data_IF_196924870706
#
_entry.id   IF_196924870706
#
_cell.length_a   1.000
_cell.length_b   1.000
_cell.length_c   1.000
_cell.angle_alpha   90.00
_cell.angle_beta   90.00
_cell.angle_gamma   90.00
#
_symmetry.space_group_name_H-M   'P 1'
#
loop_
_entity.id
_entity.type
_entity.pdbx_description
1 polymer ?
#
# COMPACT_ATOMS: atom_id res chain seq x y z
N UNK A 1 8.68 -3.96 1.86
CA UNK A 1 8.47 -4.76 2.98
C UNK A 1 9.43 -5.19 3.75
N UNK A 2 10.62 -5.73 3.31
CA UNK A 2 11.69 -6.48 4.08
C UNK A 2 12.52 -5.79 4.75
N UNK A 3 12.33 -3.82 4.23
CA UNK A 3 12.87 -3.16 5.54
C UNK A 3 11.78 -2.94 6.48
N UNK A 4 10.65 -2.57 6.52
CA UNK A 4 9.40 -2.74 7.21
C UNK A 4 9.51 -3.78 8.46
N UNK A 5 9.64 -4.93 8.48
CA UNK A 5 9.61 -6.15 8.74
C UNK A 5 11.08 -6.04 9.53
N UNK A 6 12.44 -5.28 9.22
CA UNK A 6 13.29 -5.05 10.03
C UNK A 6 13.46 -3.85 11.15
N UNK A 7 12.72 -2.79 10.51
CA UNK A 7 12.90 -1.43 11.44
C UNK A 7 11.33 -2.15 12.81
N UNK A 8 9.97 -2.80 12.55
CA UNK A 8 9.24 -3.60 13.27
C UNK A 8 9.97 -4.07 14.16
N UNK A 9 11.12 -5.18 13.93
CA UNK A 9 12.00 -5.91 15.26
C UNK A 9 12.54 -4.96 16.02
N UNK A 10 13.09 -3.88 15.77
CA UNK A 10 13.53 -2.72 16.17
C UNK A 10 13.12 -1.88 16.78
N UNK A 11 11.91 -1.72 16.60
CA UNK A 11 10.93 -0.49 17.74
C UNK A 11 10.27 0.19 16.93
N UNK A 12 11.19 0.81 15.51
CA UNK A 12 10.78 1.43 14.80
C UNK A 12 9.69 1.69 13.66
N UNK A 13 8.38 1.51 14.77
CA UNK A 13 6.70 1.18 13.96
C UNK A 13 6.79 2.47 13.15
N UNK A 14 6.69 3.69 12.94
CA UNK A 14 6.62 4.81 12.49
C UNK A 14 7.62 4.58 11.03
N UNK A 15 8.88 4.26 11.21
CA UNK A 15 9.18 3.92 9.76
C UNK A 15 8.65 2.28 8.91
N UNK A 16 8.34 1.83 10.35
CA UNK A 16 7.54 0.25 9.34
C UNK A 16 6.76 0.54 8.41
N UNK A 17 5.96 1.20 9.15
CA UNK A 17 4.43 1.66 8.58
C UNK A 17 4.80 2.35 6.98
N UNK A 18 5.55 3.82 7.26
CA UNK A 18 5.66 4.12 6.40
C UNK A 18 6.32 3.02 5.48
N UNK A 19 7.44 2.35 5.57
CA UNK A 19 7.45 1.31 4.66
C UNK A 19 6.56 0.66 3.87
N UNK A 20 5.56 0.18 4.52
CA UNK A 20 4.29 -0.33 4.29
C UNK A 20 3.20 0.46 3.16
N UNK A 21 3.29 1.48 3.54
CA UNK A 21 2.66 2.17 2.53
C UNK A 21 3.47 2.25 1.15
N UNK A 22 4.76 3.18 1.55
CA UNK A 22 5.69 2.65 -0.18
C UNK A 22 5.32 1.70 -0.53
N UNK A 23 5.49 0.19 -0.33
CA UNK A 23 5.91 -0.89 -0.56
C UNK A 23 3.96 -1.16 -1.93
N UNK A 24 3.19 -0.96 -0.68
CA UNK A 24 1.72 -0.96 -1.55
C UNK A 24 1.11 0.39 -2.49
N UNK A 25 1.95 1.65 -2.39
CA UNK A 25 1.91 2.15 -3.23
C UNK A 25 2.60 2.23 -4.63
N UNK A 26 3.69 1.72 -4.77
CA UNK A 26 4.70 1.65 -5.67
C UNK A 26 3.96 -0.10 -6.43
N UNK A 27 3.09 -0.93 -5.82
CA UNK A 27 2.30 -1.88 -6.34
C UNK A 27 0.79 -1.12 -7.36
N UNK A 28 0.37 -0.28 -6.60
CA UNK A 28 -0.74 0.54 -7.30
C UNK A 28 0.02 1.27 -8.13
N UNK A 29 0.90 1.86 -8.12
CA UNK A 29 1.62 2.52 -9.46
C UNK A 29 1.75 1.17 -10.81
N UNK A 30 2.38 0.27 -10.09
CA UNK A 30 2.72 -0.72 -11.68
C UNK A 30 1.36 -1.49 -12.05
N UNK A 31 0.34 -1.62 -11.16
CA UNK A 31 -1.12 -1.71 -11.45
C UNK A 31 -1.46 -1.16 -12.59
N UNK A 32 -1.51 0.34 -12.43
CA UNK A 32 -2.04 1.35 -13.36
C UNK A 32 -1.21 1.40 -14.58
N UNK A 33 0.19 1.16 -14.50
CA UNK A 33 0.76 1.24 -16.12
C UNK A 33 0.01 -0.17 -16.73
N UNK A 34 0.05 -1.05 -16.30
CA UNK A 34 -0.93 -2.53 -17.21
C UNK A 34 -2.16 -1.40 -18.00
N UNK A 35 -2.53 -1.13 -17.67
CA UNK A 35 -3.94 0.18 -18.34
C UNK A 35 -3.10 1.34 -19.24
N UNK A 36 -1.62 1.47 -18.81
CA UNK A 36 -1.08 2.31 -19.67
C UNK A 36 -1.93 3.87 -18.96
N UNK A 37 -1.73 3.71 -17.85
CA UNK A 37 -1.79 5.33 -16.64
C UNK A 37 -0.97 5.46 -15.46
N UNK A 38 -0.99 6.80 -16.11
CA UNK A 38 0.17 6.75 -14.60
C UNK A 38 -0.40 8.63 -14.26
N UNK A 39 0.13 8.86 -12.75
CA UNK A 39 -0.54 10.00 -12.06
C UNK A 39 0.68 10.33 -11.30
N UNK A 40 1.05 11.51 -11.40
CA UNK A 40 2.08 12.74 -10.40
C UNK A 40 1.77 12.55 -9.26
N UNK A 41 0.30 12.51 -8.60
CA UNK A 41 -0.05 13.27 -7.31
C UNK A 41 -0.56 11.52 -6.25
N UNK A 42 -0.08 11.31 -5.46
CA UNK A 42 0.24 10.44 -4.75
C UNK A 42 -2.09 9.94 -4.11
N UNK A 43 -2.67 10.97 -4.65
CA UNK A 43 -4.09 11.07 -4.32
C UNK A 43 -4.35 10.74 -5.64
N UNK A 44 -3.93 10.92 -6.60
CA UNK A 44 -4.25 10.81 -8.02
C UNK A 44 -3.76 9.26 -8.61
N UNK A 45 -3.32 8.35 -7.68
CA UNK A 45 -2.85 6.97 -7.88
C UNK A 45 -3.80 6.34 -6.89
N UNK A 46 -3.81 6.61 -5.75
CA UNK A 46 -5.12 6.27 -5.38
C UNK A 46 -5.97 6.12 -5.58
N UNK A 47 -6.84 7.45 -6.25
CA UNK A 47 -8.17 7.24 -6.36
C UNK A 47 -8.32 6.81 -8.05
N UNK A 48 -7.49 6.91 -8.93
CA UNK A 48 -7.71 5.61 -10.06
C UNK A 48 -7.48 4.51 -9.74
N UNK A 49 -6.63 3.94 -9.25
CA UNK A 49 -6.77 2.91 -8.57
C UNK A 49 -7.70 2.08 -8.16
N UNK A 50 -9.04 2.71 -7.23
CA UNK A 50 -10.10 2.37 -7.14
C UNK A 50 -10.95 2.41 -7.90
N UNK A 51 -10.75 3.52 -8.87
CA UNK A 51 -11.65 3.49 -10.10
C UNK A 51 -11.52 2.26 -11.01
N UNK A 52 -10.29 2.12 -11.51
CA UNK A 52 -10.18 0.85 -12.46
C UNK A 52 -9.85 -0.38 -12.13
N UNK A 53 -9.58 -0.65 -10.75
CA UNK A 53 -9.64 -1.84 -9.87
C UNK A 53 -10.38 -2.39 -8.65
N UNK A 54 -10.87 -1.43 -7.80
CA UNK A 54 -11.60 -1.83 -6.79
C UNK A 54 -13.23 -1.85 -7.39
N UNK A 55 -13.45 -0.83 -8.00
CA UNK A 55 -14.96 -0.51 -8.23
C UNK A 55 -15.46 -1.01 -9.71
N UNK A 56 -14.22 -1.90 -10.21
CA UNK A 56 -14.42 -2.95 -11.51
C UNK A 56 -14.55 -4.33 -11.06
N UNK A 57 -14.38 -4.44 -9.85
CA UNK A 57 -14.07 -6.01 -8.93
C UNK A 57 -12.97 -6.74 -9.63
N UNK A 58 -11.79 -6.08 -10.12
CA UNK A 58 -10.81 -6.88 -10.05
C UNK A 58 -10.03 -6.97 -8.68
N UNK A 59 -10.36 -6.13 -7.85
CA UNK A 59 -9.85 -6.21 -6.64
C UNK A 59 -11.06 -6.15 -5.36
N UNK A 60 -11.32 -6.47 -4.40
CA UNK A 60 -12.13 -6.22 -3.25
C UNK A 60 -11.84 -5.00 -2.61
N UNK A 61 -13.52 -4.80 -2.35
CA UNK A 61 -13.52 -3.39 -1.73
C UNK A 61 -12.74 -2.69 -0.54
N UNK A 62 -12.60 -4.19 0.64
CA UNK A 62 -11.73 -4.06 1.36
C UNK A 62 -10.43 -3.07 1.26
N UNK A 63 -9.88 -3.68 -0.24
CA UNK A 63 -8.34 -3.06 -0.49
C UNK A 63 -8.68 -1.32 0.12
N UNK A 64 -9.66 -0.51 -0.77
CA UNK A 64 -9.66 0.66 -0.74
C UNK A 64 -9.63 1.18 0.69
N UNK A 65 -10.17 0.47 1.92
CA UNK A 65 -10.14 1.02 3.55
C UNK A 65 -8.65 0.95 3.91
N UNK A 66 -8.18 -0.42 3.62
CA UNK A 66 -6.77 -0.76 3.62
C UNK A 66 -5.91 0.15 3.03
N UNK A 67 -5.81 0.65 1.97
CA UNK A 67 -4.92 1.74 1.59
C UNK A 67 -5.53 3.32 2.34
N UNK A 68 -6.68 3.73 2.50
CA UNK A 68 -6.65 4.60 2.92
C UNK A 68 -5.75 4.95 4.49
N UNK A 69 -6.43 3.88 5.16
CA UNK A 69 -5.57 3.97 6.07
C UNK A 69 -4.02 3.47 6.42
N UNK A 70 -3.23 2.57 5.68
CA UNK A 70 -2.01 2.87 5.59
C UNK A 70 -1.31 3.83 4.78
N UNK A 71 -2.25 5.32 4.21
CA UNK A 71 -1.69 6.68 3.93
C UNK A 71 -1.95 7.06 5.14
N UNK A 72 -3.05 7.18 5.63
CA UNK A 72 -3.28 7.93 7.55
C UNK A 72 -2.29 7.92 8.59
N UNK A 73 -1.67 6.24 8.24
CA UNK A 73 -0.72 6.10 9.53
C UNK A 73 0.53 6.35 9.07
N UNK A 74 0.79 6.21 7.62
CA UNK A 74 2.19 7.02 7.16
C UNK A 74 2.40 8.20 7.23
N UNK A 75 1.08 8.96 7.02
CA UNK A 75 1.41 11.03 7.58
C UNK A 75 1.33 11.03 8.82
N UNK A 76 0.94 10.11 9.88
CA UNK A 76 0.99 10.25 11.49
C UNK A 76 2.30 10.04 11.52
N UNK A 77 2.96 8.75 10.93
CA UNK A 77 4.49 8.33 11.28
C UNK A 77 5.78 9.00 10.77
N UNK A 78 5.35 9.66 9.68
CA UNK A 78 6.19 10.40 8.69
C UNK A 78 6.47 11.74 9.33
N UNK A 79 5.24 12.72 10.13
CA UNK A 79 5.17 14.21 10.13
C UNK A 79 4.04 14.54 11.35
N UNK A 80 3.30 13.42 12.16
CA UNK A 80 2.87 13.61 13.38
C UNK A 80 3.92 14.35 14.44
N UNK A 81 4.06 15.14 15.29
CA UNK A 81 4.60 15.26 16.46
C UNK A 81 3.66 14.75 17.91
N UNK A 82 2.66 14.70 17.83
CA UNK A 82 2.33 13.84 19.17
C UNK A 82 1.34 12.95 19.09
N UNK A 83 1.49 12.05 17.99
CA UNK A 83 1.19 10.85 18.05
C UNK A 83 2.26 10.04 17.38
N UNK A 84 1.68 9.09 17.75
CA UNK A 84 3.21 7.41 17.73
C UNK A 84 2.28 6.43 17.10
N UNK A 85 3.12 5.41 15.87
CA UNK A 85 2.43 4.45 15.23
C UNK A 85 2.85 3.60 16.47
N UNK A 86 1.67 2.51 17.22
CA UNK A 86 2.06 1.42 18.38
C UNK A 86 2.44 0.45 17.18
N UNK A 87 2.91 -0.58 18.41
CA UNK A 87 3.36 -1.63 18.02
C UNK A 87 2.34 -2.81 17.18
N UNK A 88 0.98 -2.91 17.95
CA UNK A 88 -0.25 -3.09 17.30
C UNK A 88 -0.43 -2.81 15.75
N UNK A 89 -1.09 -1.51 15.80
CA UNK A 89 -1.08 -0.85 14.51
C UNK A 89 0.22 -0.72 13.64
N UNK A 90 1.73 -1.10 13.70
CA UNK A 90 2.42 -1.20 12.99
C UNK A 90 2.47 -2.88 12.66
N UNK A 91 1.79 -4.14 13.20
CA UNK A 91 2.26 -5.49 12.92
C UNK A 91 0.75 -5.70 11.59
N UNK A 92 -0.30 -4.84 12.10
CA UNK A 92 -1.39 -4.39 11.19
C UNK A 92 -1.21 -3.89 9.91
N UNK A 93 -0.41 -3.43 10.11
CA UNK A 93 0.01 -2.33 9.02
C UNK A 93 0.99 -3.29 8.06
N UNK A 94 1.78 -3.75 8.49
CA UNK A 94 2.43 -5.09 7.49
C UNK A 94 2.18 -6.02 7.26
N UNK A 95 0.29 -6.64 7.99
CA UNK A 95 -0.26 -7.66 7.88
C UNK A 95 -1.33 -6.96 5.95
N UNK A 96 -1.73 -6.10 6.76
CA UNK A 96 -2.53 -5.52 5.27
C UNK A 96 -1.85 -5.41 4.42
N UNK A 97 -0.60 -4.80 4.18
CA UNK A 97 0.16 -4.32 3.39
C UNK A 97 0.95 -6.29 2.41
N UNK A 98 0.70 -7.02 3.13
CA UNK A 98 1.37 -7.86 2.71
C UNK A 98 0.45 -8.67 1.80
N UNK A 99 -0.89 -8.91 2.38
CA UNK A 99 -2.54 -8.61 2.08
C UNK A 99 -2.66 -8.63 0.44
N UNK A 100 -2.55 -6.88 0.02
CA UNK A 100 -2.15 -6.04 -0.70
C UNK A 100 -1.49 -6.95 -1.91
N UNK A 101 -0.12 -6.46 -1.38
CA UNK A 101 1.05 -7.32 -1.84
C UNK A 101 1.14 -8.23 -2.83
N UNK A 102 0.49 -9.54 -2.40
CA UNK A 102 0.03 -10.77 -2.92
C UNK A 102 -0.36 -10.68 -3.52
N UNK A 103 -1.72 -10.11 -4.03
CA UNK A 103 -3.11 -10.02 -4.82
C UNK A 103 -2.32 -8.92 -6.04
N UNK A 104 -1.54 -7.78 -6.04
CA UNK A 104 -1.50 -7.22 -6.94
C UNK A 104 -0.25 -7.76 -7.49
N UNK A 105 0.63 -8.36 -6.78
CA UNK A 105 1.84 -9.11 -7.64
C UNK A 105 1.23 -10.60 -8.57
N UNK A 106 0.30 -11.08 -8.26
CA UNK A 106 -0.40 -12.17 -8.65
C UNK A 106 -0.84 -11.68 -10.59
N UNK A 107 -2.12 -10.36 -9.76
CA UNK A 107 -2.15 -9.82 -11.20
C UNK A 107 -1.25 -9.31 -11.74
N UNK A 108 0.11 -8.63 -11.69
CA UNK A 108 0.95 -8.86 -12.56
C UNK A 108 1.69 -9.42 -13.04
N UNK A 109 2.09 -10.38 -12.50
CA UNK A 109 2.53 -11.97 -13.05
C UNK A 109 1.40 -11.91 -14.28
N UNK A 110 0.46 -12.31 -14.02
CA UNK A 110 -0.35 -12.49 -14.88
C UNK A 110 -0.77 -12.17 -16.01
N UNK A 111 -0.70 -10.66 -16.25
CA UNK A 111 -0.70 -9.72 -16.77
C UNK A 111 0.74 -9.64 -17.95
N UNK A 112 1.55 -10.06 -17.20
CA UNK A 112 3.32 -9.88 -18.18
C UNK A 112 2.92 -11.15 -18.95
N UNK A 113 2.65 -12.83 -18.38
CA UNK A 113 3.24 -13.73 -18.86
C UNK A 113 1.57 -14.02 -20.26
N UNK A 114 0.50 -12.78 -20.18
CA UNK A 114 -0.34 -13.35 -21.27
C UNK A 114 -0.17 -11.65 -22.80
N UNK A 115 1.17 -10.97 -22.37
CA UNK A 115 1.55 -10.47 -23.25
C UNK A 115 2.56 -11.08 -24.01
#
# INVERSE_FOLDING_TARGET
MQQAKTLFKEGGYDGATSRCYYAVFHLLQAALLTKNLSYSKHSGVIGNFSHHFIKTGIFPDEFGQIIHRLREHREIGDYDYEKMISDETAEENIQDAQKIMVRIENYLMNFIRNE
#
